data_IF_972255991265
#
_entry.id   IF_972255991265
#
_cell.length_a   1.000
_cell.length_b   1.000
_cell.length_c   1.000
_cell.angle_alpha   90.00
_cell.angle_beta   90.00
_cell.angle_gamma   90.00
#
_symmetry.space_group_name_H-M   'P 1'
#
loop_
_entity.id
_entity.type
_entity.pdbx_description
1 polymer ?
#
# COMPACT_ATOMS: atom_id res chain seq x y z
N UNK A 1 54.82 1.76 39.37
CA UNK A 1 54.56 0.52 38.57
C UNK A 1 53.17 0.76 37.81
N UNK A 2 53.09 0.56 36.56
CA UNK A 2 53.67 -0.35 35.72
C UNK A 2 52.32 -1.50 35.88
N UNK A 3 51.17 -1.60 34.86
CA UNK A 3 50.72 -2.66 33.95
C UNK A 3 49.38 -1.69 33.04
N UNK A 4 49.79 -1.54 31.61
CA UNK A 4 49.25 -1.33 30.97
C UNK A 4 48.97 -2.31 30.84
N UNK A 5 47.12 -2.99 30.02
CA UNK A 5 46.62 -3.95 29.81
C UNK A 5 45.47 -3.37 28.32
N UNK A 6 46.54 -3.38 26.95
CA UNK A 6 46.13 -3.37 25.81
C UNK A 6 45.42 -4.19 25.19
N UNK A 7 44.02 -4.12 24.73
CA UNK A 7 42.98 -5.15 24.73
C UNK A 7 43.40 -4.75 23.14
N UNK A 8 43.29 -6.17 22.63
CA UNK A 8 43.53 -6.23 20.53
C UNK A 8 42.03 -6.09 20.43
N UNK A 9 42.10 -4.80 19.32
CA UNK A 9 41.11 -4.46 18.05
C UNK A 9 41.18 -5.88 17.66
N UNK A 10 39.84 -6.73 17.76
CA UNK A 10 39.52 -8.04 16.73
C UNK A 10 38.84 -6.85 15.61
N UNK A 11 39.40 -7.26 14.31
CA UNK A 11 39.03 -6.59 13.60
C UNK A 11 38.28 -7.76 12.67
N UNK A 12 36.91 -7.62 12.67
CA UNK A 12 35.47 -8.08 12.26
C UNK A 12 35.52 -8.38 10.59
N UNK A 13 35.87 -9.17 10.12
CA UNK A 13 35.56 -9.33 8.36
C UNK A 13 34.88 -8.69 7.79
N UNK A 14 34.86 -7.67 7.03
CA UNK A 14 33.94 -7.30 6.05
C UNK A 14 33.58 -7.78 5.40
N UNK A 15 32.33 -8.06 5.43
CA UNK A 15 31.39 -9.13 4.51
C UNK A 15 31.34 -8.22 3.31
N UNK A 16 31.88 -8.92 2.15
CA UNK A 16 31.31 -8.41 0.93
C UNK A 16 29.50 -7.71 0.49
N UNK A 17 29.81 -6.43 0.07
CA UNK A 17 28.48 -6.07 -0.39
C UNK A 17 27.98 -7.20 -1.66
N UNK A 18 26.94 -7.37 -1.33
CA UNK A 18 26.09 -8.38 -2.30
C UNK A 18 26.61 -7.43 -3.74
N UNK A 19 27.23 -8.31 -4.57
CA UNK A 19 27.37 -7.73 -5.95
C UNK A 19 25.69 -8.57 -6.39
N UNK A 20 24.87 -7.24 -6.50
CA UNK A 20 24.06 -6.87 -7.79
C UNK A 20 24.35 -6.79 -8.99
N UNK A 21 24.00 -7.58 -9.91
CA UNK A 21 24.35 -7.88 -11.00
C UNK A 21 23.22 -6.81 -11.68
N UNK A 22 23.99 -5.81 -12.52
CA UNK A 22 23.13 -5.59 -13.85
C UNK A 22 22.18 -3.71 -13.42
N UNK A 23 23.79 -2.87 -13.34
CA UNK A 23 23.42 -1.74 -14.09
C UNK A 23 22.24 -1.54 -15.78
N UNK A 24 21.69 -1.45 -15.43
CA UNK A 24 20.85 -1.28 -16.76
C UNK A 24 19.57 -0.33 -16.89
N UNK A 25 19.56 0.50 -17.64
CA UNK A 25 18.24 1.23 -18.65
C UNK A 25 18.35 2.41 -18.06
N UNK A 26 19.14 3.61 -18.70
CA UNK A 26 18.67 4.96 -19.23
C UNK A 26 17.94 4.60 -20.43
N UNK A 27 16.59 5.24 -20.90
CA UNK A 27 15.99 5.42 -21.79
C UNK A 27 15.34 3.57 -22.56
N UNK A 28 14.12 3.65 -23.13
CA UNK A 28 13.43 2.61 -23.65
C UNK A 28 14.28 2.60 -25.14
N UNK A 29 14.31 4.04 -25.48
CA UNK A 29 15.03 4.44 -26.98
C UNK A 29 16.33 4.30 -27.08
N UNK A 30 17.12 3.92 -26.50
CA UNK A 30 18.87 3.60 -26.08
C UNK A 30 19.21 2.14 -26.06
N UNK A 31 17.80 1.69 -25.08
CA UNK A 31 18.23 0.14 -24.67
C UNK A 31 17.52 -0.75 -25.31
N UNK A 32 17.37 -0.46 -27.00
CA UNK A 32 16.89 -1.22 -28.25
C UNK A 32 17.51 -2.19 -28.59
N UNK A 33 19.18 -2.02 -28.10
CA UNK A 33 20.57 -2.27 -28.99
C UNK A 33 20.59 -3.88 -27.76
N UNK A 34 20.42 -3.46 -26.46
CA UNK A 34 20.86 -4.72 -25.31
C UNK A 34 19.61 -5.59 -25.44
N UNK A 35 18.31 -5.25 -25.89
CA UNK A 35 17.13 -6.24 -25.55
C UNK A 35 17.56 -6.86 -27.21
N UNK A 36 17.89 -6.05 -28.40
CA UNK A 36 17.72 -6.70 -29.74
C UNK A 36 19.58 -8.10 -29.21
N UNK A 37 20.05 -7.51 -28.24
CA UNK A 37 21.48 -8.64 -28.26
C UNK A 37 20.80 -9.48 -27.38
N UNK A 38 20.15 -9.89 -26.72
CA UNK A 38 19.40 -10.69 -25.79
C UNK A 38 18.58 -11.75 -26.61
N UNK A 39 17.08 -10.89 -27.71
CA UNK A 39 16.65 -11.53 -28.84
C UNK A 39 17.13 -12.01 -29.69
N UNK A 40 18.83 -11.76 -29.72
CA UNK A 40 19.80 -12.03 -30.92
C UNK A 40 20.61 -13.45 -30.30
N UNK A 41 20.85 -13.30 -29.37
CA UNK A 41 21.45 -14.39 -28.49
C UNK A 41 21.00 -15.41 -28.54
N UNK A 42 19.26 -15.62 -28.14
CA UNK A 42 18.44 -16.18 -27.86
C UNK A 42 18.04 -16.91 -29.33
N UNK A 43 17.32 -16.24 -30.70
CA UNK A 43 17.38 -16.82 -31.67
C UNK A 43 18.43 -16.79 -33.02
N UNK A 44 19.42 -16.05 -32.68
CA UNK A 44 20.80 -16.72 -33.52
C UNK A 44 20.31 -15.66 -34.95
N UNK A 45 21.40 -15.60 -35.97
CA UNK A 45 21.09 -14.20 -37.16
C UNK A 45 19.88 -14.76 -37.87
N UNK A 46 19.95 -16.19 -38.10
CA UNK A 46 18.69 -16.88 -39.24
C UNK A 46 17.77 -16.30 -38.38
N UNK A 47 17.57 -16.71 -37.47
CA UNK A 47 16.21 -16.55 -36.01
C UNK A 47 15.81 -15.23 -35.87
N UNK A 48 16.61 -13.93 -36.06
CA UNK A 48 16.10 -12.77 -35.73
C UNK A 48 15.74 -12.39 -37.05
N UNK A 49 16.53 -12.60 -38.52
CA UNK A 49 15.65 -12.44 -39.90
C UNK A 49 14.75 -13.22 -40.26
N UNK A 50 14.34 -14.04 -39.52
CA UNK A 50 13.06 -15.23 -39.52
C UNK A 50 11.70 -14.11 -38.88
N UNK A 51 12.07 -13.26 -37.77
CA UNK A 51 11.37 -13.02 -37.13
C UNK A 51 11.21 -11.39 -37.37
N UNK A 52 11.92 -10.99 -38.14
CA UNK A 52 12.11 -9.46 -38.29
C UNK A 52 11.59 -10.25 -40.34
N UNK A 53 11.11 -10.91 -40.44
CA UNK A 53 10.45 -10.96 -41.82
C UNK A 53 8.88 -11.40 -41.40
N UNK A 54 7.98 -12.33 -39.95
CA UNK A 54 7.74 -12.68 -39.68
C UNK A 54 7.04 -11.33 -38.90
N UNK A 55 7.53 -10.38 -38.35
CA UNK A 55 7.22 -9.19 -37.95
C UNK A 55 6.44 -8.08 -39.25
N UNK A 56 6.73 -8.30 -39.80
CA UNK A 56 5.89 -8.02 -41.18
C UNK A 56 4.55 -7.85 -41.34
N UNK A 57 4.11 -9.40 -40.77
CA UNK A 57 2.86 -9.93 -40.53
C UNK A 57 1.82 -9.68 -39.50
N UNK A 58 0.90 -9.29 -39.67
CA UNK A 58 -0.32 -9.38 -38.27
C UNK A 58 0.00 -10.32 -37.08
N UNK A 59 0.25 -11.99 -38.08
CA UNK A 59 0.36 -13.00 -36.77
C UNK A 59 1.28 -12.45 -36.09
N UNK A 60 2.62 -12.16 -36.56
CA UNK A 60 4.05 -11.76 -35.23
C UNK A 60 3.53 -10.80 -34.20
N UNK A 61 3.03 -10.10 -34.18
CA UNK A 61 2.85 -8.66 -33.43
C UNK A 61 1.57 -9.78 -32.37
N UNK A 62 0.93 -10.64 -32.80
CA UNK A 62 -0.34 -11.05 -31.93
C UNK A 62 0.21 -12.00 -30.95
N UNK A 63 1.06 -12.75 -31.59
CA UNK A 63 1.67 -13.58 -30.59
C UNK A 63 2.44 -13.39 -29.58
N UNK A 64 3.33 -12.39 -30.04
CA UNK A 64 4.31 -11.44 -29.12
C UNK A 64 3.48 -11.40 -27.83
N UNK A 65 2.20 -10.61 -28.35
CA UNK A 65 1.67 -9.22 -26.97
C UNK A 65 0.41 -10.74 -26.73
N UNK A 66 0.21 -11.66 -26.70
CA UNK A 66 -0.15 -12.89 -26.53
C UNK A 66 0.99 -14.02 -25.04
N UNK A 67 2.29 -13.73 -25.73
CA UNK A 67 3.57 -14.18 -24.79
C UNK A 67 3.48 -13.14 -23.44
N UNK A 68 3.77 -12.20 -23.55
CA UNK A 68 3.79 -10.91 -22.93
C UNK A 68 2.66 -11.09 -22.01
N UNK A 69 0.92 -11.21 -22.47
CA UNK A 69 0.21 -11.34 -21.35
C UNK A 69 0.07 -11.89 -20.54
N UNK A 70 0.74 -13.72 -21.53
CA UNK A 70 0.26 -14.73 -20.35
C UNK A 70 1.81 -14.83 -19.31
N UNK A 71 2.85 -14.03 -19.54
CA UNK A 71 4.13 -13.53 -18.70
C UNK A 71 3.40 -12.64 -17.44
N UNK A 72 2.88 -12.14 -18.32
CA UNK A 72 1.99 -10.88 -16.96
C UNK A 72 1.26 -11.88 -15.61
N UNK A 73 0.24 -12.46 -16.47
CA UNK A 73 -0.34 -13.49 -15.82
C UNK A 73 0.01 -13.85 -14.82
N UNK A 74 1.13 -14.59 -15.24
CA UNK A 74 2.23 -15.73 -14.46
C UNK A 74 2.92 -14.77 -13.54
N UNK A 75 3.48 -13.59 -13.67
CA UNK A 75 3.98 -12.41 -12.46
C UNK A 75 3.38 -12.10 -11.51
N UNK A 76 2.07 -11.54 -12.13
CA UNK A 76 0.58 -11.28 -10.85
C UNK A 76 0.10 -12.49 -10.31
N UNK A 77 0.25 -14.12 -10.69
CA UNK A 77 0.13 -15.37 -9.92
C UNK A 77 1.70 -15.19 -9.02
N UNK A 78 2.85 -15.10 -9.42
CA UNK A 78 4.09 -15.42 -8.27
C UNK A 78 4.16 -14.44 -7.55
N UNK A 79 3.57 -12.63 -7.88
CA UNK A 79 3.72 -12.24 -6.78
C UNK A 79 2.13 -11.92 -5.82
N UNK A 80 1.38 -12.84 -5.77
CA UNK A 80 0.00 -13.27 -5.47
C UNK A 80 -0.89 -12.02 -5.57
N UNK A 81 -0.71 -10.96 -6.62
CA UNK A 81 -1.83 -10.00 -6.92
C UNK A 81 -2.64 -10.12 -7.64
N UNK A 82 -2.49 -11.47 -8.38
CA UNK A 82 -3.68 -11.74 -9.60
C UNK A 82 -5.46 -11.10 -9.41
N UNK A 83 -5.48 -11.51 -7.83
CA UNK A 83 -6.99 -11.37 -7.36
C UNK A 83 -7.17 -9.73 -7.22
N UNK A 84 -6.36 -9.12 -6.92
CA UNK A 84 -6.68 -7.47 -6.32
C UNK A 84 -5.60 -6.70 -7.76
N UNK A 85 -5.36 -6.98 -8.56
CA UNK A 85 -4.34 -6.02 -9.42
C UNK A 85 -4.55 -6.29 -10.81
N UNK A 86 -4.94 -6.07 -11.98
CA UNK A 86 -5.00 -6.97 -13.23
C UNK A 86 -4.50 -5.84 -14.40
N UNK A 87 -4.12 -5.96 -15.59
CA UNK A 87 -4.06 -5.16 -16.71
C UNK A 87 -5.30 -5.23 -18.13
N UNK A 88 -5.26 -4.15 -18.97
CA UNK A 88 -6.35 -4.19 -19.60
C UNK A 88 -6.09 -5.05 -20.68
N UNK A 89 -6.70 -6.30 -20.86
CA UNK A 89 -6.64 -7.25 -21.43
C UNK A 89 -7.12 -7.05 -22.67
N UNK A 90 -8.24 -6.08 -22.74
CA UNK A 90 -9.27 -5.76 -24.25
C UNK A 90 -9.09 -4.37 -24.31
N UNK A 91 -8.33 -3.86 -25.78
CA UNK A 91 -8.71 -3.02 -26.46
C UNK A 91 -9.79 -3.89 -27.60
N UNK A 92 -11.01 -3.99 -26.83
CA UNK A 92 -11.92 -4.06 -27.83
C UNK A 92 -12.88 -2.92 -28.50
N UNK A 93 -12.18 -1.96 -29.04
CA UNK A 93 -12.88 -0.88 -29.48
C UNK A 93 -12.42 -0.49 -30.43
N UNK A 94 -11.67 -0.89 -31.56
CA UNK A 94 -10.68 -0.41 -32.21
C UNK A 94 -11.24 -0.57 -33.66
N UNK A 95 -12.20 -0.82 -33.99
CA UNK A 95 -12.91 -1.30 -35.11
C UNK A 95 -14.66 -0.52 -35.47
N UNK A 96 -14.53 0.49 -34.60
CA UNK A 96 -16.18 1.25 -35.01
C UNK A 96 -16.19 2.13 -34.26
N UNK A 97 -16.28 3.33 -34.36
CA UNK A 97 -17.32 4.44 -34.05
C UNK A 97 -16.84 5.72 -32.82
N UNK A 98 -16.04 6.91 -33.43
CA UNK A 98 -16.07 8.02 -32.57
C UNK A 98 -15.26 7.98 -31.50
N UNK A 99 -13.85 7.78 -31.68
CA UNK A 99 -13.04 8.18 -30.54
C UNK A 99 -13.56 9.49 -29.97
N UNK A 100 -13.41 9.46 -28.76
CA UNK A 100 -13.48 10.60 -27.55
C UNK A 100 -11.82 10.92 -27.24
N UNK A 101 -11.70 11.63 -28.02
CA UNK A 101 -10.44 12.84 -27.96
C UNK A 101 -10.58 13.73 -26.37
N UNK A 102 -10.03 12.26 -25.33
CA UNK A 102 -10.35 13.60 -24.52
C UNK A 102 -8.55 13.75 -23.98
N UNK A 103 -7.47 13.47 -24.67
CA UNK A 103 -6.31 13.87 -24.51
C UNK A 103 -6.42 14.69 -25.63
N UNK A 104 -6.39 16.29 -24.91
CA UNK A 104 -5.85 17.46 -26.01
C UNK A 104 -4.87 17.23 -26.80
N UNK A 105 -4.34 18.08 -28.20
CA UNK A 105 -3.78 17.77 -29.09
C UNK A 105 -2.11 17.82 -28.83
N UNK A 106 -2.19 16.42 -29.23
CA UNK A 106 -0.94 16.15 -29.04
C UNK A 106 -0.45 14.85 -28.20
N UNK A 107 -1.71 14.22 -27.63
CA UNK A 107 -1.76 13.15 -26.59
C UNK A 107 -1.36 11.80 -27.75
N UNK A 108 0.00 11.27 -27.56
CA UNK A 108 0.04 10.36 -28.86
C UNK A 108 -0.62 9.25 -28.15
N UNK A 109 -1.94 8.26 -29.04
CA UNK A 109 -1.97 6.90 -28.16
C UNK A 109 -1.12 5.52 -27.89
N UNK A 110 -0.94 5.05 -27.27
CA UNK A 110 -0.30 4.28 -26.51
C UNK A 110 -0.75 3.25 -27.56
N UNK A 111 0.36 2.10 -28.49
CA UNK A 111 -0.55 1.24 -29.19
C UNK A 111 -0.09 -0.31 -28.29
N UNK A 112 -1.35 -0.92 -28.17
CA UNK A 112 -1.31 -2.35 -27.25
C UNK A 112 -0.27 -3.35 -26.69
N UNK A 113 1.22 -3.29 -27.97
CA UNK A 113 2.23 -3.60 -28.01
C UNK A 113 2.48 -2.92 -27.35
N UNK A 114 2.85 -1.56 -26.88
CA UNK A 114 3.83 -0.77 -26.05
C UNK A 114 3.12 -0.79 -24.79
N UNK A 115 2.11 0.12 -24.61
CA UNK A 115 1.26 -0.47 -23.37
C UNK A 115 1.18 -2.26 -22.57
N UNK A 116 1.36 -3.57 -23.28
CA UNK A 116 1.86 -4.41 -22.28
C UNK A 116 3.17 -4.61 -21.83
N UNK A 117 4.45 -4.26 -23.02
CA UNK A 117 5.88 -4.12 -22.49
C UNK A 117 6.34 -3.18 -21.28
N UNK A 118 5.15 -2.23 -20.92
CA UNK A 118 5.13 -1.30 -19.93
C UNK A 118 5.27 -1.99 -18.77
N UNK A 119 3.65 -2.30 -18.96
CA UNK A 119 3.19 -3.28 -17.61
C UNK A 119 4.07 -4.16 -17.29
N UNK A 120 4.71 -4.91 -18.01
CA UNK A 120 5.51 -6.17 -18.37
C UNK A 120 6.81 -5.80 -17.16
N UNK A 121 7.18 -4.35 -17.45
CA UNK A 121 8.80 -3.94 -16.81
C UNK A 121 8.33 -3.64 -15.96
N UNK A 122 6.61 -3.09 -15.61
CA UNK A 122 6.59 -2.04 -14.37
C UNK A 122 6.31 -2.91 -13.24
N UNK A 123 5.88 -4.50 -13.51
CA UNK A 123 5.61 -5.47 -12.52
C UNK A 123 6.80 -6.48 -12.11
N UNK A 124 7.86 -6.65 -13.56
CA UNK A 124 9.11 -7.14 -13.32
C UNK A 124 10.18 -6.24 -12.54
N UNK A 125 10.14 -5.00 -12.36
CA UNK A 125 10.94 -3.83 -11.90
C UNK A 125 10.50 -3.28 -10.88
N UNK A 126 9.52 -3.87 -10.54
CA UNK A 126 8.26 -2.99 -9.07
C UNK A 126 8.84 -3.77 -7.86
N UNK A 127 9.43 -5.02 -7.85
CA UNK A 127 9.57 -6.14 -6.88
C UNK A 127 8.54 -6.30 -6.21
N UNK A 128 8.49 -6.92 -5.30
CA UNK A 128 7.46 -7.43 -4.15
C UNK A 128 6.67 -6.81 -4.09
N UNK A 129 5.23 -7.00 -5.29
CA UNK A 129 3.76 -6.62 -5.02
C UNK A 129 3.09 -7.22 -4.11
N UNK A 130 3.50 -8.47 -2.96
CA UNK A 130 2.19 -8.98 -2.42
C UNK A 130 2.03 -7.88 -1.23
N UNK A 131 2.73 -6.97 -0.41
CA UNK A 131 2.55 -5.91 0.17
C UNK A 131 1.02 -4.97 -0.41
N UNK A 132 1.04 -4.41 -1.48
CA UNK A 132 -0.30 -4.19 -2.54
C UNK A 132 -1.50 -4.29 -2.11
N UNK A 133 -1.63 -6.07 -2.15
CA UNK A 133 -2.75 -6.74 -2.00
C UNK A 133 -3.81 -6.61 -0.68
N UNK A 134 -2.73 -6.28 0.35
CA UNK A 134 -3.78 -5.72 1.69
C UNK A 134 -3.90 -4.58 1.20
N UNK A 135 -3.23 -3.56 0.97
CA UNK A 135 -3.96 -2.08 0.86
C UNK A 135 -5.10 -1.98 -0.11
N UNK A 136 -5.25 -2.80 -1.25
CA UNK A 136 -6.06 -3.03 -2.28
C UNK A 136 -7.31 -3.56 -1.86
N UNK A 137 -7.04 -4.51 -0.66
CA UNK A 137 -8.41 -5.16 0.13
C UNK A 137 -8.81 -4.05 0.86
N UNK A 138 -8.05 -3.85 1.82
CA UNK A 138 -8.44 -2.55 2.58
C UNK A 138 -9.39 -1.71 1.93
N UNK A 139 -8.74 -0.78 0.25
CA UNK A 139 -9.15 0.03 -0.19
C UNK A 139 -10.83 -0.27 -0.17
N UNK A 140 -11.02 -1.45 -1.13
CA UNK A 140 -12.06 -1.83 -1.31
C UNK A 140 -13.47 -2.30 -0.36
N UNK A 141 -13.14 -2.32 1.05
CA UNK A 141 -13.85 -2.59 2.37
C UNK A 141 -14.12 -1.28 2.64
N UNK A 142 -13.20 -0.52 2.28
CA UNK A 142 -13.50 1.14 2.95
C UNK A 142 -14.07 2.26 1.66
N UNK A 143 -14.30 1.10 0.93
CA UNK A 143 -15.08 2.21 -0.44
C UNK A 143 -14.32 3.05 -1.56
N UNK A 144 -12.93 2.89 -1.19
CA UNK A 144 -12.29 3.48 -2.40
C UNK A 144 -11.73 2.78 -3.22
N UNK A 145 -12.49 1.85 -2.98
CA UNK A 145 -12.28 1.29 -5.04
C UNK A 145 -13.61 0.48 -4.78
N UNK A 146 -14.41 0.77 -6.15
CA UNK A 146 -15.31 -0.22 -6.32
C UNK A 146 -15.40 -1.45 -6.48
N UNK A 147 -14.21 -2.05 -6.79
CA UNK A 147 -13.94 -3.57 -6.97
C UNK A 147 -12.79 -3.83 -7.63
N UNK A 148 -12.34 -5.03 -7.45
CA UNK A 148 -11.39 -5.34 -7.66
C UNK A 148 -11.62 -6.81 -8.74
N UNK A 149 -10.34 -6.79 -9.73
CA UNK A 149 -8.72 -6.79 -9.11
C UNK A 149 -9.00 -4.86 -10.08
N UNK A 150 -8.51 -3.80 -9.44
CA UNK A 150 -7.98 -3.02 -9.96
C UNK A 150 -7.09 -2.99 -11.59
N UNK A 151 -7.73 -1.86 -12.30
CA UNK A 151 -7.06 -2.38 -13.89
C UNK A 151 -5.72 -1.63 -13.74
N UNK A 152 -4.87 -1.46 -14.06
CA UNK A 152 -3.34 -0.51 -14.80
C UNK A 152 -3.77 -0.76 -16.23
N UNK A 153 -4.44 1.04 -16.70
CA UNK A 153 -4.89 1.29 -17.67
C UNK A 153 -3.64 2.11 -18.11
N UNK A 154 -3.53 2.58 -19.53
CA UNK A 154 -3.07 3.27 -20.54
C UNK A 154 -2.61 4.64 -20.01
N UNK A 155 -3.61 5.32 -19.26
CA UNK A 155 -3.63 6.77 -18.30
C UNK A 155 -2.23 6.50 -17.01
N UNK A 156 -3.10 5.70 -16.10
CA UNK A 156 -1.86 4.67 -15.22
C UNK A 156 -0.33 5.51 -15.66
N UNK A 157 -0.25 4.60 -16.72
CA UNK A 157 1.07 4.20 -17.63
C UNK A 157 1.99 5.65 -17.37
N UNK A 158 1.07 6.65 -18.13
CA UNK A 158 1.30 7.69 -18.96
C UNK A 158 1.61 8.99 -17.47
N UNK A 159 0.99 8.30 -16.71
CA UNK A 159 0.96 9.95 -15.49
C UNK A 159 2.10 9.07 -14.48
N UNK A 160 2.48 8.03 -14.66
CA UNK A 160 3.88 7.75 -14.28
C UNK A 160 5.26 8.42 -14.58
N UNK A 161 6.48 8.92 -13.47
CA UNK A 161 7.05 9.60 -13.84
C UNK A 161 7.95 8.77 -14.95
N UNK A 162 9.19 10.11 -15.26
CA UNK A 162 10.08 9.09 -16.09
C UNK A 162 10.73 7.89 -15.32
N UNK A 163 10.90 6.81 -16.54
CA UNK A 163 11.75 6.09 -15.40
C UNK A 163 12.65 5.76 -14.48
N UNK A 164 13.61 6.88 -14.71
CA UNK A 164 14.56 7.75 -13.78
C UNK A 164 14.32 7.82 -12.21
N UNK A 165 12.84 8.42 -12.41
CA UNK A 165 12.01 9.56 -11.22
C UNK A 165 11.28 7.77 -10.46
N UNK A 166 10.48 6.86 -11.39
CA UNK A 166 9.74 5.84 -11.14
C UNK A 166 11.29 4.51 -9.95
N UNK A 167 12.44 4.70 -10.85
CA UNK A 167 13.41 3.82 -9.91
C UNK A 167 14.03 4.53 -8.68
N UNK A 168 14.23 6.03 -8.62
CA UNK A 168 14.89 6.41 -7.63
C UNK A 168 13.98 6.37 -6.43
N UNK A 169 12.83 5.87 -6.48
CA UNK A 169 11.90 6.08 -5.37
C UNK A 169 11.70 4.80 -4.34
N UNK A 170 11.93 4.08 -3.33
CA UNK A 170 11.14 3.25 -2.18
C UNK A 170 10.39 2.36 -3.63
N UNK A 171 10.64 1.16 -3.33
CA UNK A 171 9.97 -0.21 -4.13
C UNK A 171 8.21 0.22 -3.38
N UNK A 172 7.74 0.30 -2.28
CA UNK A 172 6.47 0.37 -2.04
C UNK A 172 5.70 1.88 -2.57
N UNK A 173 6.46 2.76 -2.77
CA UNK A 173 5.97 3.95 -3.29
C UNK A 173 6.18 3.93 -4.84
N UNK A 174 6.93 3.13 -5.56
CA UNK A 174 6.78 2.72 -6.93
C UNK A 174 5.61 1.91 -7.29
N UNK A 175 5.36 1.02 -6.52
CA UNK A 175 3.88 0.38 -6.74
C UNK A 175 3.09 0.90 -6.04
N UNK A 176 2.87 1.84 -5.05
CA UNK A 176 1.71 2.80 -4.66
C UNK A 176 1.11 3.56 -6.01
N UNK A 177 2.44 3.79 -6.22
CA UNK A 177 1.63 5.02 -7.65
C UNK A 177 1.05 4.46 -9.39
N UNK A 178 1.35 2.78 -8.97
CA UNK A 178 0.25 2.89 -10.13
C UNK A 178 -0.86 2.73 -9.94
N UNK A 179 -1.53 2.37 -8.71
CA UNK A 179 -3.21 2.35 -8.41
C UNK A 179 -3.22 3.75 -7.82
N UNK A 180 -2.26 4.38 -7.54
CA UNK A 180 -3.10 5.65 -6.01
C UNK A 180 -3.77 6.74 -6.77
N UNK A 181 -3.84 6.47 -8.26
CA UNK A 181 -4.89 7.52 -8.75
C UNK A 181 -6.72 6.68 -8.74
N UNK A 182 -6.45 5.56 -8.68
CA UNK A 182 -7.35 4.96 -8.78
C UNK A 182 -8.63 4.65 -7.18
N UNK A 183 -7.57 4.90 -6.25
CA UNK A 183 -8.25 5.02 -4.68
C UNK A 183 -8.91 5.99 -4.11
N UNK A 184 -9.24 6.90 -4.94
CA UNK A 184 -10.11 8.59 -4.71
C UNK A 184 -9.30 9.57 -4.12
N UNK A 185 -9.91 10.89 -4.01
CA UNK A 185 -9.51 11.94 -3.35
C UNK A 185 -8.72 11.99 -1.92
N UNK A 186 -7.27 12.15 -1.82
CA UNK A 186 -6.42 12.32 -0.71
C UNK A 186 -5.57 11.03 -1.24
N UNK A 187 -5.82 10.16 -1.67
CA UNK A 187 -5.01 8.85 -2.10
C UNK A 187 -3.73 8.85 -2.90
N UNK A 188 -3.89 10.54 -3.61
CA UNK A 188 -3.09 10.49 -5.06
C UNK A 188 -2.06 11.16 -4.59
N UNK A 189 -0.46 10.32 -5.47
CA UNK A 189 0.25 10.58 -5.25
C UNK A 189 0.77 12.20 -6.18
N UNK A 190 1.25 13.00 -5.83
CA UNK A 190 1.18 14.19 -6.78
C UNK A 190 3.15 14.50 -6.87
N UNK A 191 3.61 14.99 -8.28
CA UNK A 191 4.87 15.50 -7.26
C UNK A 191 4.80 16.51 -6.49
N UNK A 192 5.37 16.94 -5.73
CA UNK A 192 6.09 18.13 -5.10
C UNK A 192 7.18 18.75 -5.49
N UNK A 193 7.84 19.82 -4.75
CA UNK A 193 9.31 20.36 -4.62
C UNK A 193 9.93 19.35 -4.38
N UNK A 194 9.75 18.83 -2.93
CA UNK A 194 10.62 18.30 -2.06
C UNK A 194 10.50 16.74 -2.26
N UNK A 195 9.51 16.07 -3.06
CA UNK A 195 9.14 14.64 -3.12
C UNK A 195 8.32 14.42 -3.78
N UNK A 196 7.73 13.38 -2.84
CA UNK A 196 6.51 13.04 -3.66
C UNK A 196 5.60 13.79 -2.24
N UNK A 197 4.18 13.63 -2.39
CA UNK A 197 2.88 14.46 -1.68
C UNK A 197 1.72 13.50 -1.84
N UNK A 198 0.79 12.81 -0.60
CA UNK A 198 -0.09 12.55 -0.45
C UNK A 198 -1.25 13.24 -0.32
N UNK A 199 -1.60 14.27 -0.83
CA UNK A 199 -2.53 15.27 -0.59
C UNK A 199 -1.56 16.49 0.29
N UNK A 200 -0.92 15.96 1.14
CA UNK A 200 -0.17 17.21 1.95
C UNK A 200 1.88 16.46 1.55
N UNK A 201 2.25 17.01 2.18
CA UNK A 201 3.87 16.46 1.84
C UNK A 201 4.00 15.71 3.08
N UNK A 202 4.92 14.20 2.37
CA UNK A 202 4.84 12.82 2.83
C UNK A 202 6.68 13.02 2.59
N UNK A 203 7.42 13.32 4.00
CA UNK A 203 8.65 12.82 3.84
C UNK A 203 8.97 11.35 4.05
N UNK A 204 9.93 10.68 3.41
CA UNK A 204 10.43 9.48 3.04
C UNK A 204 11.50 9.35 4.12
N UNK A 205 11.41 8.67 5.43
CA UNK A 205 13.25 8.84 5.97
C UNK A 205 13.96 7.31 5.09
N UNK A 206 15.34 7.84 5.49
CA UNK A 206 16.14 6.96 4.98
C UNK A 206 16.68 6.55 6.29
N UNK A 207 17.59 5.51 7.02
CA UNK A 207 17.92 5.13 7.95
C UNK A 207 18.76 6.56 8.71
N UNK A 208 19.68 7.11 8.03
CA UNK A 208 20.52 8.17 8.13
C UNK A 208 19.20 10.04 8.49
N UNK A 209 18.39 9.43 8.08
CA UNK A 209 17.17 10.85 8.25
C UNK A 209 16.11 10.81 9.41
N UNK A 210 16.17 9.34 9.70
CA UNK A 210 15.15 9.16 10.71
C UNK A 210 15.63 9.64 12.16
N UNK A 211 14.59 10.06 13.09
CA UNK A 211 14.55 11.10 14.28
C UNK A 211 15.82 10.36 14.92
N UNK A 212 16.65 10.79 15.84
CA UNK A 212 17.30 10.70 17.10
C UNK A 212 16.79 10.11 18.05
N UNK A 213 16.13 8.20 18.55
CA UNK A 213 15.83 7.92 18.80
C UNK A 213 14.50 7.19 18.69
N UNK A 214 13.84 7.15 17.46
CA UNK A 214 13.06 6.81 16.68
C UNK A 214 12.90 5.18 17.12
N UNK A 215 12.06 4.87 17.47
CA UNK A 215 11.78 3.85 17.71
C UNK A 215 11.52 2.62 16.78
N UNK A 216 11.30 2.99 15.39
CA UNK A 216 11.10 2.18 14.48
C UNK A 216 12.95 1.95 13.83
N UNK A 217 13.87 2.66 14.09
CA UNK A 217 14.98 2.32 13.73
C UNK A 217 15.59 0.89 13.78
N UNK A 218 15.28 0.48 14.87
CA UNK A 218 15.84 -1.31 14.61
C UNK A 218 14.81 -2.13 13.64
N UNK A 219 14.26 -1.61 13.01
CA UNK A 219 12.77 -2.32 11.65
C UNK A 219 13.27 -1.20 10.60
N UNK A 220 14.04 -0.67 10.05
CA UNK A 220 14.20 0.34 8.86
C UNK A 220 14.17 -0.86 8.22
N UNK A 221 13.11 -0.56 7.20
CA UNK A 221 13.21 -0.91 5.58
C UNK A 221 13.46 -0.07 4.76
N UNK A 222 14.50 -0.54 3.82
CA UNK A 222 14.26 0.45 3.15
C UNK A 222 14.01 0.34 1.39
N UNK A 223 13.09 -0.70 1.39
CA UNK A 223 12.03 -0.78 0.25
C UNK A 223 11.00 -0.39 0.75
N UNK A 224 10.48 -0.12 1.97
CA UNK A 224 9.02 0.20 2.65
C UNK A 224 9.36 1.20 4.08
N UNK A 225 10.36 2.52 3.59
CA UNK A 225 10.85 3.59 4.59
C UNK A 225 10.05 4.10 5.58
N UNK A 226 9.68 4.15 6.32
CA UNK A 226 9.51 4.75 7.52
C UNK A 226 9.24 6.40 6.97
N UNK A 227 7.61 6.71 7.08
CA UNK A 227 7.58 8.05 6.50
C UNK A 227 6.80 9.26 7.36
N UNK A 228 7.22 10.07 7.66
CA UNK A 228 6.10 11.26 8.37
C UNK A 228 4.61 12.20 7.48
N UNK A 229 4.31 12.13 8.09
CA UNK A 229 3.03 12.82 7.01
C UNK A 229 2.33 13.80 8.77
N UNK A 230 1.66 15.02 8.25
CA UNK A 230 1.31 15.55 9.06
C UNK A 230 1.90 16.05 10.96
N UNK A 231 2.96 15.45 11.25
CA UNK A 231 3.70 14.99 12.13
C UNK A 231 3.72 14.04 12.71
N UNK A 232 2.99 13.12 12.51
CA UNK A 232 2.51 11.63 12.42
C UNK A 232 3.55 10.76 11.58
N UNK A 233 4.37 10.40 12.42
CA UNK A 233 5.94 9.14 12.04
C UNK A 233 4.96 7.88 12.25
N UNK A 234 4.92 7.21 10.70
CA UNK A 234 4.43 5.55 10.59
C UNK A 234 6.05 5.01 9.87
N UNK A 235 6.13 3.67 10.95
CA UNK A 235 7.27 2.56 10.81
C UNK A 235 7.51 2.24 8.74
N UNK A 236 6.05 2.25 7.97
CA UNK A 236 6.24 1.68 6.65
C UNK A 236 5.28 2.93 5.86
N UNK A 237 5.74 3.18 4.79
CA UNK A 237 4.71 3.60 3.98
C UNK A 237 3.54 2.96 3.86
N UNK A 238 3.58 1.82 3.24
CA UNK A 238 2.19 1.01 3.34
C UNK A 238 1.34 1.08 4.52
N UNK A 239 1.90 1.40 5.74
CA UNK A 239 0.82 1.67 7.09
C UNK A 239 0.21 3.15 6.75
N UNK A 240 1.15 3.87 6.58
CA UNK A 240 0.42 5.43 6.22
C UNK A 240 -1.07 5.08 5.22
N UNK A 241 -0.60 4.72 4.41
CA UNK A 241 -1.81 4.51 3.08
C UNK A 241 -3.27 3.69 3.65
N UNK A 242 -2.82 2.43 4.41
CA UNK A 242 -3.72 1.83 4.90
C UNK A 242 -4.53 2.95 6.42
N UNK A 243 -3.66 3.30 7.22
CA UNK A 243 -4.06 3.79 8.18
C UNK A 243 -4.87 5.45 7.67
N UNK A 244 -4.59 6.22 6.48
CA UNK A 244 -5.64 6.94 5.84
C UNK A 244 -6.99 6.14 5.09
N UNK A 245 -6.70 4.97 4.80
CA UNK A 245 -7.89 4.91 4.09
C UNK A 245 -9.12 4.00 5.30
N UNK A 246 -8.37 3.33 6.23
CA UNK A 246 -9.59 3.21 7.58
C UNK A 246 -9.84 4.60 8.46
N UNK A 247 -8.87 5.67 8.14
CA UNK A 247 -9.05 6.72 8.84
C UNK A 247 -10.42 8.20 8.30
N UNK A 248 -10.33 7.65 6.76
CA UNK A 248 -10.96 8.39 5.84
C UNK A 248 -11.68 7.39 4.93
N UNK A 249 -12.99 6.94 5.57
CA UNK A 249 -13.78 5.75 4.15
C UNK A 249 -14.62 6.95 3.11
N UNK A 250 -14.81 6.14 2.21
CA UNK A 250 -15.66 6.69 1.41
C UNK A 250 -17.57 6.02 1.75
N UNK A 251 -17.35 4.83 2.62
CA UNK A 251 -18.47 4.47 2.75
C UNK A 251 -18.74 4.69 4.58
N UNK A 252 -20.21 4.83 4.56
CA UNK A 252 -21.08 4.57 6.18
C UNK A 252 -20.16 3.88 7.04
N UNK A 253 -19.35 3.93 7.87
CA UNK A 253 -19.19 3.57 9.65
C UNK A 253 -19.91 3.39 10.42
N UNK A 254 -19.48 2.94 10.99
CA UNK A 254 -19.93 3.07 12.69
C UNK A 254 -18.57 2.60 13.47
N UNK A 255 -19.12 4.01 14.64
CA UNK A 255 -18.06 3.71 15.31
C UNK A 255 -18.82 3.78 17.17
N UNK A 256 -18.46 2.61 17.92
CA UNK A 256 -18.20 2.47 19.28
C UNK A 256 -17.28 3.28 19.99
N UNK A 257 -17.16 4.21 20.54
CA UNK A 257 -15.89 5.23 20.91
C UNK A 257 -15.92 5.36 22.74
N UNK A 258 -15.15 5.33 23.33
CA UNK A 258 -15.28 5.68 25.04
C UNK A 258 -13.91 6.19 25.44
N UNK A 259 -13.96 7.02 25.59
CA UNK A 259 -12.86 8.12 26.04
C UNK A 259 -13.07 7.60 27.79
N UNK A 260 -11.40 7.47 28.14
CA UNK A 260 -10.84 6.62 29.38
C UNK A 260 -10.56 7.70 30.12
N UNK A 261 -10.42 8.03 31.69
CA UNK A 261 -9.82 8.84 32.22
C UNK A 261 -8.65 7.79 32.93
N UNK A 262 -7.52 8.49 33.46
CA UNK A 262 -6.67 8.02 33.89
C UNK A 262 -6.84 7.61 35.17
N UNK A 263 -6.42 6.39 35.21
CA UNK A 263 -6.64 5.25 36.50
C UNK A 263 -7.81 4.66 36.68
N UNK A 264 -8.69 4.80 35.00
CA UNK A 264 -9.18 3.62 35.07
C UNK A 264 -8.89 2.36 34.64
N UNK A 265 -9.23 1.15 35.10
CA UNK A 265 -9.08 -0.11 34.88
C UNK A 265 -8.86 0.05 33.21
N UNK A 266 -9.65 0.30 31.92
CA UNK A 266 -9.45 0.39 31.32
C UNK A 266 -8.47 1.15 30.20
N UNK A 267 -8.09 2.10 31.13
CA UNK A 267 -6.68 3.14 30.91
C UNK A 267 -6.20 2.19 30.94
N UNK A 268 -5.43 1.49 31.59
CA UNK A 268 -4.37 0.87 32.17
C UNK A 268 -4.38 -0.56 30.77
N UNK A 269 -5.58 -1.12 30.54
CA UNK A 269 -5.48 -1.99 29.22
C UNK A 269 -5.34 -1.38 28.18
N UNK A 270 -5.65 -0.27 27.91
CA UNK A 270 -5.71 0.71 26.52
C UNK A 270 -3.98 0.92 26.66
N UNK A 271 -3.32 0.89 27.47
CA UNK A 271 -1.84 1.46 27.63
C UNK A 271 -1.00 -0.21 27.81
N UNK A 272 -1.89 -0.77 27.81
CA UNK A 272 -1.06 -2.21 27.90
C UNK A 272 -0.78 -2.85 26.98
N UNK A 273 -2.77 -2.66 25.80
CA UNK A 273 -1.97 -3.03 24.70
C UNK A 273 -1.14 -2.08 23.32
N UNK A 274 -1.21 -1.13 23.82
CA UNK A 274 -0.48 -0.06 22.85
C UNK A 274 1.31 -0.31 23.38
N UNK A 275 1.86 -0.96 24.09
CA UNK A 275 2.82 -1.05 24.77
C UNK A 275 3.54 -2.72 24.71
N UNK A 276 2.38 -3.28 24.36
CA UNK A 276 2.53 -5.04 23.11
C UNK A 276 3.38 -4.75 22.26
N UNK A 277 4.03 -5.70 22.08
CA UNK A 277 5.30 -6.15 20.76
C UNK A 277 4.04 -6.43 19.61
N UNK A 278 4.62 -5.75 18.47
CA UNK A 278 3.49 -6.21 17.31
C UNK A 278 4.21 -7.71 16.53
N UNK A 279 3.35 -8.38 15.99
CA UNK A 279 1.48 -8.03 15.94
C UNK A 279 0.65 -8.12 17.53
N UNK A 280 0.00 -7.45 17.40
CA UNK A 280 -1.18 -6.96 18.23
C UNK A 280 -1.88 -8.76 17.98
N UNK A 281 -2.31 -9.68 19.14
CA UNK A 281 -2.75 -10.59 18.46
C UNK A 281 -2.73 -11.31 17.19
N UNK A 282 -1.57 -11.30 16.54
CA UNK A 282 -1.34 -11.93 14.92
C UNK A 282 -2.07 -10.95 14.43
N UNK A 283 -3.28 -10.18 14.72
CA UNK A 283 -3.33 -9.52 13.83
C UNK A 283 -2.66 -8.16 12.96
N UNK A 284 -2.48 -7.67 11.85
CA UNK A 284 -2.47 -6.52 10.89
C UNK A 284 -2.37 -5.51 11.98
N UNK A 285 -1.40 -4.91 12.40
CA UNK A 285 -1.35 -3.60 13.02
C UNK A 285 -0.44 -2.34 12.47
N UNK A 286 -1.04 -1.38 12.48
CA UNK A 286 -0.45 -0.05 11.87
C UNK A 286 -0.17 0.95 12.92
N UNK A 287 1.11 1.57 13.49
CA UNK A 287 1.25 2.33 14.56
C UNK A 287 1.99 3.34 14.04
N UNK A 288 1.98 4.72 14.71
CA UNK A 288 2.56 5.55 14.24
C UNK A 288 2.42 6.35 15.03
N UNK A 289 3.38 7.59 15.25
CA UNK A 289 4.09 8.48 16.38
C UNK A 289 3.71 10.01 16.25
N UNK A 290 3.02 10.42 17.06
CA UNK A 290 3.20 12.24 16.81
C UNK A 290 4.30 12.86 17.42
N UNK A 291 4.46 14.18 17.09
CA UNK A 291 5.79 15.11 17.51
C UNK A 291 5.70 14.74 18.65
N UNK A 292 7.19 14.40 19.02
CA UNK A 292 7.97 14.10 20.52
C UNK A 292 8.03 13.24 21.35
N UNK A 293 7.77 12.22 20.29
CA UNK A 293 8.27 10.57 20.95
C UNK A 293 7.25 9.54 21.58
N UNK A 294 6.06 10.20 21.60
CA UNK A 294 4.41 9.58 22.60
C UNK A 294 4.23 8.90 21.31
N UNK A 295 3.88 7.48 21.75
CA UNK A 295 3.25 6.80 21.38
C UNK A 295 1.42 7.00 21.45
N UNK A 296 1.19 7.52 20.02
CA UNK A 296 -0.02 8.23 20.53
C UNK A 296 -1.22 7.42 20.09
N UNK A 297 -0.71 6.30 18.91
CA UNK A 297 -1.86 5.75 18.34
C UNK A 297 -1.34 4.77 17.77
N UNK A 298 -2.37 3.45 17.65
CA UNK A 298 -2.12 2.24 17.03
C UNK A 298 -3.75 1.62 16.82
N UNK A 299 -3.26 1.31 15.46
CA UNK A 299 -4.72 0.48 15.09
C UNK A 299 -4.32 -0.85 14.63
N UNK A 300 -5.73 -1.88 15.41
CA UNK A 300 -5.65 -3.27 14.72
C UNK A 300 -6.40 -3.56 13.92
N UNK A 301 -6.04 -4.00 12.79
CA UNK A 301 -6.87 -4.60 11.57
C UNK A 301 -7.71 -5.77 11.94
N UNK A 302 -8.85 -5.89 12.08
CA UNK A 302 -9.85 -7.40 12.62
C UNK A 302 -10.21 -7.73 11.43
N UNK A 303 -10.58 -6.75 10.32
CA UNK A 303 -11.15 -7.90 9.36
C UNK A 303 -10.82 -6.84 7.89
N UNK A 304 -11.10 -7.54 6.73
CA UNK A 304 -10.91 -6.38 5.76
C UNK A 304 -9.09 -6.52 5.15
N UNK A 305 -8.69 -7.22 5.21
CA UNK A 305 -7.09 -6.94 4.66
C UNK A 305 -6.68 -9.12 4.22
N UNK A 306 -7.95 -9.25 4.66
CA UNK A 306 -8.04 -11.10 3.77
C UNK A 306 -8.84 -10.92 2.70
N UNK A 307 -8.73 -11.87 1.91
CA UNK A 307 -9.00 -11.83 0.40
C UNK A 307 -10.69 -12.31 0.51
N UNK A 308 -11.18 -13.27 1.64
CA UNK A 308 -12.26 -13.57 1.64
C UNK A 308 -13.29 -13.02 2.56
N UNK A 309 -12.63 -11.66 3.24
CA UNK A 309 -13.54 -10.58 4.41
C UNK A 309 -14.54 -9.96 3.61
N UNK A 310 -15.74 -10.08 4.34
CA UNK A 310 -16.66 -9.42 3.37
C UNK A 310 -17.37 -8.04 4.20
N UNK A 311 -16.40 -7.80 5.18
CA UNK A 311 -16.20 -6.43 5.78
C UNK A 311 -15.06 -5.50 5.97
N UNK A 312 -14.42 -4.65 6.66
CA UNK A 312 -13.65 -3.87 7.10
C UNK A 312 -14.20 -3.75 8.71
N UNK A 313 -13.25 -4.12 9.44
CA UNK A 313 -12.91 -3.52 11.40
C UNK A 313 -11.46 -3.52 11.92
N UNK A 314 -11.67 -2.43 12.58
CA UNK A 314 -10.27 -2.54 13.37
C UNK A 314 -10.67 -1.45 14.65
N UNK A 315 -9.85 -1.66 15.64
CA UNK A 315 -9.64 -1.00 16.67
C UNK A 315 -8.39 0.13 16.68
N UNK A 316 -9.31 1.68 16.85
CA UNK A 316 -8.42 2.15 17.29
C UNK A 316 -7.80 3.01 18.44
N UNK A 317 -7.08 2.78 18.81
CA UNK A 317 -5.78 3.21 20.38
C UNK A 317 -6.00 4.43 20.13
N UNK A 318 -6.31 5.32 20.95
CA UNK A 318 -5.37 6.61 21.15
C UNK A 318 -4.95 7.23 22.61
N UNK A 319 -3.74 7.12 22.82
CA UNK A 319 -3.60 8.17 24.10
C UNK A 319 -2.81 9.37 23.99
N UNK A 320 -3.84 10.59 24.57
CA UNK A 320 -3.48 11.82 24.14
C UNK A 320 -2.24 12.49 24.56
N UNK A 321 -1.46 13.03 24.00
CA UNK A 321 -0.41 13.92 24.29
C UNK A 321 -0.86 15.25 25.13
N UNK A 322 -1.85 15.42 24.50
CA UNK A 322 -2.86 17.37 25.18
C UNK A 322 -4.02 16.67 26.27
N UNK A 323 -4.53 15.87 25.86
CA UNK A 323 -5.17 15.24 26.94
C UNK A 323 -4.86 13.79 27.76
N UNK A 324 -5.18 13.77 28.72
CA UNK A 324 -4.46 12.77 30.19
C UNK A 324 -5.63 11.70 29.76
N UNK A 325 -6.42 11.49 28.83
CA UNK A 325 -7.08 10.64 28.67
C UNK A 325 -6.37 9.06 27.73
N UNK A 326 -7.18 8.13 27.56
CA UNK A 326 -6.67 7.36 26.31
C UNK A 326 -8.58 7.14 25.90
N UNK A 327 -8.61 6.42 24.50
CA UNK A 327 -9.52 6.10 24.21
C UNK A 327 -9.50 5.13 23.05
N UNK A 328 -10.52 4.10 23.44
CA UNK A 328 -10.81 3.00 22.16
C UNK A 328 -11.51 3.08 21.44
N UNK A 329 -11.30 3.02 20.40
CA UNK A 329 -12.48 3.13 19.40
C UNK A 329 -12.75 1.65 18.57
N UNK A 330 -13.77 1.18 18.30
CA UNK A 330 -14.06 -0.05 17.15
C UNK A 330 -14.84 0.42 16.07
N UNK A 331 -13.85 0.17 14.74
CA UNK A 331 -14.82 0.60 13.40
C UNK A 331 -15.41 -0.29 12.50
N UNK A 332 -16.63 -0.58 12.33
CA UNK A 332 -16.80 -1.47 10.98
C UNK A 332 -17.61 -0.94 10.28
N UNK A 333 -17.99 -1.89 8.40
CA UNK A 333 -18.31 -1.42 7.87
C UNK A 333 -18.88 -2.65 7.74
N UNK A 334 -19.58 -3.67 8.85
CA UNK A 334 -20.46 -4.56 8.44
C UNK A 334 -21.70 -3.84 8.19
N UNK A 335 -22.91 -4.22 7.70
CA UNK A 335 -24.29 -3.60 7.65
C UNK A 335 -24.88 -4.18 8.66
N UNK A 336 -25.69 -2.93 9.72
CA UNK A 336 -26.56 -3.23 10.38
C UNK A 336 -27.51 -4.39 10.22
N UNK A 337 -27.34 -5.36 11.36
CA UNK A 337 -28.54 -6.18 11.16
C UNK A 337 -29.80 -5.69 11.79
N UNK A 338 -31.22 -5.67 11.31
CA UNK A 338 -32.40 -5.64 11.52
C UNK A 338 -33.21 -6.52 13.12
N UNK A 339 -33.45 -5.78 13.66
CA UNK A 339 -33.70 -6.66 15.33
C UNK A 339 -32.67 -7.10 16.51
N UNK A 340 -31.17 -6.58 15.83
CA UNK A 340 -30.41 -6.64 16.90
C UNK A 340 -30.65 -5.74 18.25
N UNK A 341 -30.56 -6.33 19.22
CA UNK A 341 -30.20 -5.90 20.32
C UNK A 341 -28.70 -5.38 20.76
N UNK A 342 -28.30 -4.14 21.07
CA UNK A 342 -27.05 -3.55 21.28
C UNK A 342 -25.99 -3.93 20.27
N UNK A 343 -24.76 -3.02 20.19
CA UNK A 343 -23.52 -3.60 19.32
C UNK A 343 -23.60 -4.82 18.71
N UNK A 344 -23.20 -5.32 19.92
CA UNK A 344 -23.02 -6.95 19.48
C UNK A 344 -23.78 -7.67 18.50
N UNK A 345 -25.39 -7.53 18.87
CA UNK A 345 -26.58 -8.17 18.34
C UNK A 345 -26.74 -7.12 16.62
N UNK A 346 -26.25 -6.01 16.56
CA UNK A 346 -26.41 -5.14 15.58
C UNK A 346 -25.32 -5.17 14.44
N UNK A 347 -23.70 -5.76 15.15
CA UNK A 347 -23.12 -6.33 14.03
C UNK A 347 -22.02 -7.47 14.88
N UNK A 348 -22.89 -8.34 14.60
CA UNK A 348 -22.55 -9.54 14.77
C UNK A 348 -21.31 -10.52 14.29
N UNK A 349 -20.75 -9.94 13.30
CA UNK A 349 -19.53 -10.43 12.80
C UNK A 349 -18.03 -9.79 13.05
N UNK A 350 -17.99 -8.30 13.04
CA UNK A 350 -17.50 -7.66 13.94
C UNK A 350 -17.18 -8.07 15.35
N UNK A 351 -18.13 -8.08 15.90
CA UNK A 351 -17.96 -9.22 17.65
C UNK A 351 -17.11 -10.13 17.76
N UNK A 352 -17.55 -10.63 16.74
CA UNK A 352 -16.93 -12.41 16.77
C UNK A 352 -15.45 -12.40 16.20
N UNK A 353 -15.18 -11.03 15.28
CA UNK A 353 -14.04 -11.41 14.70
C UNK A 353 -13.13 -10.59 15.94
N UNK A 354 -13.40 -9.52 16.51
CA UNK A 354 -13.22 -9.06 17.80
C UNK A 354 -12.47 -10.05 18.68
N UNK A 355 -13.44 -10.86 19.07
CA UNK A 355 -13.43 -12.06 20.00
C UNK A 355 -12.29 -13.13 19.78
N UNK A 356 -12.24 -13.50 18.24
CA UNK A 356 -11.54 -14.31 17.85
C UNK A 356 -10.20 -13.93 17.89
N UNK A 357 -9.65 -12.95 17.74
CA UNK A 357 -8.44 -12.05 17.46
C UNK A 357 -8.33 -12.07 18.95
N UNK A 358 -8.92 -11.25 20.15
CA UNK A 358 -7.98 -10.91 21.29
C UNK A 358 -8.74 -12.21 22.45
N UNK A 359 -9.46 -13.19 22.23
CA UNK A 359 -9.82 -13.68 23.14
C UNK A 359 -10.26 -13.20 24.20
N UNK A 360 -10.45 -11.99 24.39
CA UNK A 360 -10.97 -11.34 25.95
C UNK A 360 -12.25 -11.11 25.73
N UNK A 361 -13.12 -11.59 26.30
CA UNK A 361 -14.79 -11.11 26.51
C UNK A 361 -14.87 -10.11 27.38
N UNK A 362 -13.92 -9.43 27.84
CA UNK A 362 -14.17 -8.22 28.82
C UNK A 362 -14.01 -7.16 28.14
N UNK A 363 -12.82 -7.28 26.66
CA UNK A 363 -12.90 -6.30 25.93
C UNK A 363 -13.98 -5.56 24.74
N UNK A 364 -15.01 -6.85 25.35
CA UNK A 364 -16.40 -7.14 23.95
C UNK A 364 -17.15 -5.89 24.70
N UNK A 365 -17.39 -6.39 26.77
CA UNK A 365 -18.12 -5.70 27.39
C UNK A 365 -17.60 -4.10 27.80
N UNK A 366 -16.86 -3.58 27.67
CA UNK A 366 -15.78 -2.55 27.38
C UNK A 366 -16.65 -2.06 26.22
N UNK A 367 -16.64 -2.15 25.15
CA UNK A 367 -17.10 -1.53 23.62
C UNK A 367 -18.65 -2.02 23.70
N UNK A 368 -19.67 -2.98 24.10
CA UNK A 368 -20.68 -3.28 23.91
C UNK A 368 -21.12 -1.88 24.63
N UNK A 369 -20.47 -1.69 26.10
CA UNK A 369 -21.68 -0.40 26.53
C UNK A 369 -21.29 0.67 26.09
N UNK A 370 -20.91 1.37 25.26
CA UNK A 370 -20.15 1.87 24.37
C UNK A 370 -21.22 2.64 23.18
N UNK A 371 -21.82 3.53 23.31
CA UNK A 371 -22.76 4.43 22.03
C UNK A 371 -22.30 4.07 20.91
N UNK A 372 -23.44 3.58 19.95
CA UNK A 372 -23.37 3.86 18.82
C UNK A 372 -23.36 5.06 18.48
N UNK A 373 -22.40 5.02 16.94
CA UNK A 373 -22.37 6.83 16.74
C UNK A 373 -22.32 6.49 14.84
N UNK A 374 -23.25 7.16 14.45
CA UNK A 374 -23.29 6.92 13.11
C UNK A 374 -22.05 7.94 12.71
N UNK A 375 -20.87 7.49 11.66
CA UNK A 375 -19.88 8.80 11.62
C UNK A 375 -20.30 9.70 11.09
N UNK A 376 -19.41 10.69 11.56
CA UNK A 376 -19.53 12.40 11.91
C UNK A 376 -19.48 12.80 10.74
N UNK A 377 -18.94 12.32 9.55
CA UNK A 377 -18.96 12.67 8.10
C UNK A 377 -20.09 13.60 8.02
N UNK A 378 -21.40 13.58 8.49
CA UNK A 378 -22.22 14.54 7.69
C UNK A 378 -22.32 15.98 8.48
N UNK A 379 -21.61 15.90 9.44
CA UNK A 379 -21.23 17.47 10.18
C UNK A 379 -20.95 18.54 9.95
N UNK A 380 -20.55 18.63 8.07
CA UNK A 380 -19.52 19.73 7.27
C UNK A 380 -20.53 19.92 5.94
N UNK A 381 -21.59 19.17 5.91
CA UNK A 381 -22.56 19.52 4.48
C UNK A 381 -23.76 20.84 4.77
N UNK A 382 -24.13 21.15 5.88
CA UNK A 382 -25.16 22.42 6.38
C UNK A 382 -24.43 24.09 6.09
N UNK A 383 -23.42 24.14 5.83
CA UNK A 383 -23.34 25.36 5.73
C UNK A 383 -22.43 26.11 4.57
N UNK A 384 -23.68 26.74 3.65
CA UNK A 384 -23.61 26.66 2.23
C UNK A 384 -24.51 27.55 1.88
#
# INVERSE_FOLDING_TARGET
MKRARTAASESSPSSPPPTRPLSVLHSIEEDLPVMCHRVRDLLGVRGCAALFAAAKTLPFTTEITHTVARRLDQLLREHHVDGVLTYEQHAQHQQGGLEQQDGGPGARRMTRRHYLIRVLWLVENGGDWAGNAVILRVARRTGHVTSLPVTITATDLRRLASKRRYLSRPEALQQYSVYCQDLGMGMELTPGANGDRLQTDLTLHTADTLPPACPFAATFDATDPACERLNALYRFFRELCIDKMITYPLDEKHCFARPEHPGSHTYGRISALLDQPLPVWGCRTVDHILDGGYKATRRIILSGDKADSTFAAFICLDKGKYFPGASLTLYTTERPQVGGEGPAGVFPQTFAALLEASGDASLLDTIAAAPIFPSCMEMNETTT
#
